data_IF_325486360488
#
_entry.id   IF_325486360488
#
_cell.length_a   1.000
_cell.length_b   1.000
_cell.length_c   1.000
_cell.angle_alpha   90.00
_cell.angle_beta   90.00
_cell.angle_gamma   90.00
#
_symmetry.space_group_name_H-M   'P 1'
#
loop_
_entity.id
_entity.type
_entity.pdbx_description
1 polymer ?
2 branched ?
3 non-polymer ?
4 non-polymer ?
5 water ?
#
# COMPACT_ATOMS: atom_id res chain seq x y z
N UNK A 1 -12.58 -10.50 -0.19
CA UNK A 1 -11.91 -10.36 -1.52
C UNK A 1 -11.33 -8.96 -1.75
N UNK A 2 -10.43 -8.83 -2.73
CA UNK A 2 -9.79 -7.55 -3.05
C UNK A 2 -10.32 -6.88 -4.32
N UNK A 3 -9.62 -5.82 -4.73
CA UNK A 3 -9.95 -5.08 -5.94
C UNK A 3 -8.63 -4.73 -6.61
N UNK A 4 -8.66 -4.58 -7.93
CA UNK A 4 -7.45 -4.25 -8.66
C UNK A 4 -7.55 -2.89 -9.35
N UNK A 5 -6.58 -2.02 -9.08
CA UNK A 5 -6.55 -0.70 -9.73
C UNK A 5 -5.54 -0.78 -10.86
N UNK A 6 -6.02 -0.79 -12.11
CA UNK A 6 -5.11 -0.85 -13.26
C UNK A 6 -4.30 0.43 -13.38
N UNK A 7 -3.03 0.29 -13.75
CA UNK A 7 -2.13 1.43 -13.93
C UNK A 7 -1.53 1.24 -15.33
N UNK A 8 -2.34 1.49 -16.38
CA UNK A 8 -1.98 1.36 -17.79
C UNK A 8 -0.59 1.83 -18.23
N UNK A 9 -0.15 2.97 -17.73
CA UNK A 9 1.17 3.46 -18.11
C UNK A 9 2.22 3.09 -17.09
N UNK A 10 1.84 2.24 -16.14
CA UNK A 10 2.75 1.82 -15.10
C UNK A 10 2.87 2.92 -14.06
N UNK A 11 3.73 2.71 -13.07
CA UNK A 11 3.93 3.70 -12.02
C UNK A 11 4.93 4.73 -12.55
N UNK A 12 4.67 6.00 -12.28
CA UNK A 12 5.55 7.08 -12.74
C UNK A 12 5.65 8.16 -11.66
N UNK A 13 6.81 8.84 -11.58
CA UNK A 13 6.97 9.89 -10.58
C UNK A 13 5.89 10.96 -10.76
N UNK A 14 5.42 11.52 -9.65
CA UNK A 14 4.37 12.54 -9.61
C UNK A 14 2.98 11.93 -9.52
N UNK A 15 2.89 10.61 -9.63
CA UNK A 15 1.61 9.92 -9.53
C UNK A 15 1.15 9.90 -8.07
N UNK A 16 -0.10 10.29 -7.85
CA UNK A 16 -0.67 10.28 -6.50
C UNK A 16 -1.89 9.37 -6.49
N UNK A 17 -1.86 8.35 -5.65
CA UNK A 17 -2.96 7.39 -5.52
C UNK A 17 -3.68 7.65 -4.21
N UNK A 18 -5.01 7.73 -4.26
CA UNK A 18 -5.80 7.98 -3.06
C UNK A 18 -6.82 6.86 -2.86
N UNK A 19 -6.77 6.24 -1.68
CA UNK A 19 -7.69 5.16 -1.35
C UNK A 19 -8.55 5.65 -0.20
N UNK A 20 -9.85 5.72 -0.43
CA UNK A 20 -10.80 6.18 0.57
C UNK A 20 -11.69 5.02 0.99
N UNK A 21 -11.86 4.85 2.29
CA UNK A 21 -12.70 3.78 2.78
C UNK A 21 -12.95 3.81 4.27
N UNK A 22 -13.44 2.70 4.79
CA UNK A 22 -13.71 2.58 6.21
C UNK A 22 -13.21 1.21 6.64
N UNK A 23 -12.49 1.17 7.76
CA UNK A 23 -11.98 -0.10 8.26
C UNK A 23 -13.14 -0.89 8.86
N UNK A 24 -13.24 -2.16 8.50
CA UNK A 24 -14.31 -3.01 9.02
C UNK A 24 -14.11 -3.23 10.51
N UNK A 25 -15.19 -3.60 11.23
CA UNK A 25 -15.06 -3.84 12.67
C UNK A 25 -14.12 -5.02 12.92
N UNK A 26 -13.43 -5.01 14.05
CA UNK A 26 -12.48 -6.07 14.38
C UNK A 26 -11.60 -6.42 13.19
N UNK A 27 -10.91 -5.42 12.65
CA UNK A 27 -10.04 -5.62 11.51
C UNK A 27 -8.81 -6.43 11.88
N UNK A 28 -8.32 -7.22 10.93
CA UNK A 28 -7.13 -8.04 11.14
C UNK A 28 -5.98 -7.53 10.28
N UNK A 29 -6.27 -7.21 9.03
CA UNK A 29 -5.23 -6.73 8.13
C UNK A 29 -5.75 -5.88 6.98
N UNK A 30 -4.83 -5.14 6.38
CA UNK A 30 -5.08 -4.31 5.21
C UNK A 30 -3.85 -4.58 4.35
N UNK A 31 -4.01 -4.54 3.03
CA UNK A 31 -2.87 -4.78 2.16
C UNK A 31 -2.99 -4.11 0.80
N UNK A 32 -1.92 -3.42 0.43
CA UNK A 32 -1.79 -2.74 -0.84
C UNK A 32 -0.65 -3.49 -1.51
N UNK A 33 -0.86 -3.92 -2.75
CA UNK A 33 0.14 -4.66 -3.50
C UNK A 33 0.42 -4.11 -4.89
N UNK A 34 1.52 -3.37 -5.04
CA UNK A 34 1.90 -2.83 -6.34
C UNK A 34 2.58 -4.00 -7.04
N UNK A 35 2.01 -4.46 -8.14
CA UNK A 35 2.54 -5.62 -8.84
C UNK A 35 3.25 -5.38 -10.16
N UNK A 36 4.28 -6.18 -10.39
CA UNK A 36 5.07 -6.13 -11.61
C UNK A 36 5.18 -7.58 -12.05
N UNK A 37 4.24 -8.02 -12.88
CA UNK A 37 4.25 -9.40 -13.32
C UNK A 37 3.93 -10.25 -12.10
N UNK A 38 4.76 -11.25 -11.83
CA UNK A 38 4.57 -12.12 -10.68
C UNK A 38 5.22 -11.53 -9.44
N UNK A 39 5.94 -10.42 -9.62
CA UNK A 39 6.60 -9.75 -8.50
C UNK A 39 5.68 -8.75 -7.84
N UNK A 40 5.97 -8.45 -6.58
CA UNK A 40 5.21 -7.45 -5.83
C UNK A 40 6.25 -6.39 -5.52
N UNK A 41 6.25 -5.32 -6.30
CA UNK A 41 7.21 -4.24 -6.14
C UNK A 41 7.14 -3.60 -4.75
N UNK A 42 5.92 -3.39 -4.27
CA UNK A 42 5.71 -2.77 -2.97
C UNK A 42 4.46 -3.32 -2.29
N UNK A 43 4.69 -3.93 -1.13
CA UNK A 43 3.66 -4.54 -0.30
C UNK A 43 3.54 -3.71 0.98
N UNK A 44 2.40 -3.06 1.18
CA UNK A 44 2.12 -2.22 2.36
C UNK A 44 1.10 -3.04 3.13
N UNK A 45 1.50 -3.56 4.29
CA UNK A 45 0.65 -4.46 5.07
C UNK A 45 0.41 -4.16 6.55
N UNK A 46 -0.61 -3.35 6.88
CA UNK A 46 -0.89 -3.05 8.28
C UNK A 46 -1.50 -4.29 8.95
N UNK A 47 -0.85 -4.78 10.00
CA UNK A 47 -1.34 -5.95 10.74
C UNK A 47 -1.87 -5.48 12.09
N UNK A 48 -3.19 -5.56 12.27
CA UNK A 48 -3.85 -5.08 13.48
C UNK A 48 -3.57 -5.85 14.78
N UNK A 49 -3.42 -7.16 14.68
CA UNK A 49 -3.18 -7.96 15.88
C UNK A 49 -2.23 -9.12 15.60
N UNK A 50 -0.94 -8.81 15.51
CA UNK A 50 0.07 -9.83 15.27
C UNK A 50 0.85 -10.01 16.57
N UNK A 51 0.65 -11.15 17.23
CA UNK A 51 1.34 -11.42 18.48
C UNK A 51 1.01 -10.34 19.51
N UNK A 52 -0.28 -10.00 19.58
CA UNK A 52 -0.79 -9.00 20.50
C UNK A 52 -0.19 -7.61 20.31
N UNK A 53 0.11 -7.26 19.06
CA UNK A 53 0.68 -5.95 18.76
C UNK A 53 0.22 -5.47 17.38
N UNK A 54 0.23 -4.16 17.17
CA UNK A 54 -0.14 -3.59 15.88
C UNK A 54 1.17 -3.21 15.21
N UNK A 55 1.31 -3.56 13.93
CA UNK A 55 2.54 -3.24 13.22
C UNK A 55 2.29 -3.14 11.72
N UNK A 56 3.10 -2.33 11.04
CA UNK A 56 2.98 -2.18 9.60
C UNK A 56 4.21 -2.81 8.95
N UNK A 57 3.96 -3.78 8.08
CA UNK A 57 5.03 -4.47 7.37
C UNK A 57 5.05 -4.07 5.90
N UNK A 58 6.23 -3.72 5.39
CA UNK A 58 6.41 -3.35 3.99
C UNK A 58 7.49 -4.26 3.43
N UNK A 59 7.29 -4.73 2.20
CA UNK A 59 8.27 -5.63 1.60
C UNK A 59 8.11 -5.75 0.10
N UNK A 60 9.04 -6.49 -0.50
CA UNK A 60 9.05 -6.71 -1.93
C UNK A 60 9.18 -8.20 -2.19
N UNK A 61 8.40 -8.69 -3.14
CA UNK A 61 8.41 -10.09 -3.52
C UNK A 61 9.04 -10.23 -4.91
N UNK A 62 10.13 -10.99 -4.99
CA UNK A 62 10.85 -11.22 -6.25
C UNK A 62 11.12 -12.72 -6.43
N UNK A 63 10.96 -13.22 -7.65
CA UNK A 63 11.19 -14.64 -7.93
C UNK A 63 10.48 -15.52 -6.91
N UNK A 64 9.25 -15.14 -6.59
CA UNK A 64 8.40 -15.87 -5.65
C UNK A 64 8.89 -15.89 -4.21
N UNK A 65 9.84 -15.02 -3.88
CA UNK A 65 10.37 -14.95 -2.52
C UNK A 65 10.33 -13.53 -1.96
N UNK A 66 9.91 -13.40 -0.70
CA UNK A 66 9.86 -12.09 -0.06
C UNK A 66 11.27 -11.71 0.39
N UNK A 67 11.56 -10.41 0.36
CA UNK A 67 12.88 -9.94 0.79
C UNK A 67 12.88 -9.55 2.26
N UNK A 68 13.84 -8.72 2.65
CA UNK A 68 13.93 -8.27 4.03
C UNK A 68 12.83 -7.26 4.32
N UNK A 69 12.00 -7.55 5.32
CA UNK A 69 10.90 -6.65 5.67
C UNK A 69 11.35 -5.34 6.30
N UNK A 70 10.52 -4.32 6.16
CA UNK A 70 10.74 -3.02 6.76
C UNK A 70 9.49 -2.86 7.62
N UNK A 71 9.68 -2.69 8.92
CA UNK A 71 8.56 -2.57 9.86
C UNK A 71 8.54 -1.27 10.66
N UNK A 72 7.37 -0.93 11.19
CA UNK A 72 7.23 0.25 12.03
C UNK A 72 6.00 0.08 12.92
N UNK A 73 6.04 0.66 14.12
CA UNK A 73 4.93 0.53 15.06
C UNK A 73 3.83 1.57 14.98
N UNK A 74 4.15 2.77 14.51
CA UNK A 74 3.13 3.81 14.39
C UNK A 74 2.05 3.22 13.50
N UNK A 75 0.82 3.21 14.01
CA UNK A 75 -0.32 2.59 13.32
C UNK A 75 -1.54 3.51 13.39
N UNK A 76 -1.82 4.25 12.30
CA UNK A 76 -2.95 5.19 12.22
C UNK A 76 -4.30 4.62 11.78
N UNK A 77 -4.47 3.31 11.88
CA UNK A 77 -5.73 2.68 11.47
C UNK A 77 -6.47 2.13 12.69
N UNK A 78 -7.79 2.26 12.68
CA UNK A 78 -8.61 1.76 13.77
C UNK A 78 -9.85 1.08 13.21
N UNK A 79 -10.16 -0.10 13.71
CA UNK A 79 -11.33 -0.84 13.26
C UNK A 79 -12.59 0.03 13.29
N UNK A 80 -13.39 -0.09 12.24
CA UNK A 80 -14.64 0.66 12.15
C UNK A 80 -14.54 2.13 11.84
N UNK A 81 -13.33 2.66 11.69
CA UNK A 81 -13.16 4.09 11.41
C UNK A 81 -12.82 4.41 9.96
N UNK A 82 -13.26 5.58 9.47
CA UNK A 82 -12.96 5.96 8.08
C UNK A 82 -11.46 6.19 7.95
N UNK A 83 -10.93 6.00 6.75
CA UNK A 83 -9.50 6.20 6.55
C UNK A 83 -9.21 6.71 5.16
N UNK A 84 -8.02 7.26 5.00
CA UNK A 84 -7.59 7.72 3.70
C UNK A 84 -6.11 7.40 3.57
N UNK A 85 -5.78 6.64 2.54
CA UNK A 85 -4.39 6.30 2.27
C UNK A 85 -4.01 7.01 0.98
N UNK A 86 -2.91 7.75 1.04
CA UNK A 86 -2.41 8.50 -0.09
C UNK A 86 -0.98 8.04 -0.36
N UNK A 87 -0.72 7.60 -1.59
CA UNK A 87 0.62 7.15 -1.96
C UNK A 87 1.17 8.03 -3.07
N UNK A 88 2.29 8.69 -2.78
CA UNK A 88 2.94 9.55 -3.76
C UNK A 88 4.15 8.83 -4.32
N UNK A 89 4.26 8.80 -5.64
CA UNK A 89 5.38 8.13 -6.28
C UNK A 89 6.48 9.15 -6.61
N UNK A 90 7.66 8.91 -6.06
CA UNK A 90 8.81 9.76 -6.31
C UNK A 90 9.76 8.89 -7.10
N UNK A 91 10.77 9.50 -7.74
CA UNK A 91 11.71 8.70 -8.52
C UNK A 91 12.46 7.69 -7.67
N UNK A 92 12.59 7.97 -6.38
CA UNK A 92 13.35 7.10 -5.49
C UNK A 92 12.58 6.30 -4.43
N UNK A 93 11.32 6.64 -4.19
CA UNK A 93 10.57 5.93 -3.18
C UNK A 93 9.07 6.16 -3.27
N UNK A 94 8.33 5.35 -2.54
CA UNK A 94 6.89 5.49 -2.45
C UNK A 94 6.74 6.25 -1.14
N UNK A 95 5.95 7.32 -1.15
CA UNK A 95 5.73 8.08 0.07
C UNK A 95 4.30 7.76 0.47
N UNK A 96 4.11 7.29 1.69
CA UNK A 96 2.77 6.94 2.15
C UNK A 96 2.28 7.87 3.25
N UNK A 97 1.10 8.45 3.04
CA UNK A 97 0.47 9.33 4.02
C UNK A 97 -0.89 8.73 4.37
N UNK A 98 -1.29 8.87 5.63
CA UNK A 98 -2.58 8.38 6.08
C UNK A 98 -3.30 9.54 6.74
N UNK A 99 -4.52 9.80 6.27
CA UNK A 99 -5.32 10.90 6.79
C UNK A 99 -4.59 12.23 6.72
N UNK A 100 -3.97 12.48 5.57
CA UNK A 100 -3.23 13.71 5.29
C UNK A 100 -2.02 13.96 6.17
N UNK A 101 -1.39 12.89 6.64
CA UNK A 101 -0.20 13.02 7.48
C UNK A 101 0.82 11.98 7.05
N UNK A 102 2.07 12.40 6.86
CA UNK A 102 3.10 11.46 6.44
C UNK A 102 3.16 10.27 7.39
N UNK A 103 3.22 9.07 6.81
CA UNK A 103 3.30 7.85 7.60
C UNK A 103 4.68 7.23 7.42
N UNK A 104 5.02 6.88 6.19
CA UNK A 104 6.32 6.26 5.94
C UNK A 104 6.82 6.40 4.51
N UNK A 105 8.04 5.95 4.31
CA UNK A 105 8.70 5.98 3.02
C UNK A 105 9.21 4.58 2.71
N UNK A 106 9.15 4.18 1.44
CA UNK A 106 9.64 2.87 1.02
C UNK A 106 10.47 3.05 -0.24
N UNK A 107 11.79 2.92 -0.12
CA UNK A 107 12.67 3.08 -1.27
C UNK A 107 12.36 2.02 -2.33
N UNK A 108 12.41 2.42 -3.59
CA UNK A 108 12.14 1.49 -4.68
C UNK A 108 13.17 0.37 -4.72
N UNK A 109 12.70 -0.88 -4.79
CA UNK A 109 13.60 -2.02 -4.90
C UNK A 109 13.41 -2.47 -6.34
N UNK A 110 12.16 -2.48 -6.80
CA UNK A 110 11.86 -2.81 -8.19
C UNK A 110 12.01 -1.44 -8.86
N UNK A 111 13.02 -1.33 -9.72
CA UNK A 111 13.36 -0.08 -10.38
C UNK A 111 12.62 0.30 -11.66
N UNK A 112 12.13 -0.67 -12.42
CA UNK A 112 11.40 -0.38 -13.66
C UNK A 112 9.95 -0.07 -13.31
N UNK A 113 9.71 1.13 -12.78
CA UNK A 113 8.38 1.55 -12.35
C UNK A 113 7.33 1.42 -13.45
N UNK A 114 7.76 1.61 -14.69
CA UNK A 114 6.88 1.52 -15.84
C UNK A 114 6.24 0.14 -15.99
N UNK A 115 6.84 -0.86 -15.37
CA UNK A 115 6.33 -2.23 -15.46
C UNK A 115 5.33 -2.58 -14.36
N UNK A 116 5.22 -1.72 -13.35
CA UNK A 116 4.28 -1.94 -12.25
C UNK A 116 2.92 -1.52 -12.80
N UNK A 117 2.21 -2.49 -13.37
CA UNK A 117 0.92 -2.26 -14.03
C UNK A 117 -0.38 -2.24 -13.21
N UNK A 118 -0.33 -2.58 -11.93
CA UNK A 118 -1.56 -2.58 -11.15
C UNK A 118 -1.32 -2.53 -9.65
N UNK A 119 -2.36 -2.11 -8.94
CA UNK A 119 -2.32 -2.02 -7.49
C UNK A 119 -3.45 -2.84 -6.89
N UNK A 120 -3.08 -3.90 -6.18
CA UNK A 120 -4.09 -4.74 -5.56
C UNK A 120 -4.43 -4.14 -4.21
N UNK A 121 -5.72 -4.10 -3.89
CA UNK A 121 -6.19 -3.56 -2.62
C UNK A 121 -7.02 -4.64 -1.94
N UNK A 122 -6.58 -5.09 -0.77
CA UNK A 122 -7.29 -6.14 -0.04
C UNK A 122 -7.28 -5.91 1.46
N UNK A 123 -7.96 -6.78 2.18
CA UNK A 123 -8.00 -6.64 3.62
C UNK A 123 -9.37 -6.27 4.14
N UNK A 124 -9.41 -5.97 5.43
CA UNK A 124 -10.66 -5.64 6.11
C UNK A 124 -11.08 -4.18 6.00
N UNK A 125 -11.42 -3.78 4.78
CA UNK A 125 -11.85 -2.42 4.53
C UNK A 125 -13.00 -2.40 3.54
N UNK A 126 -13.79 -1.34 3.59
CA UNK A 126 -14.90 -1.16 2.66
C UNK A 126 -14.44 0.04 1.83
N UNK A 127 -14.22 -0.19 0.54
CA UNK A 127 -13.75 0.86 -0.37
C UNK A 127 -14.80 1.86 -0.83
N UNK A 128 -14.49 3.14 -0.69
CA UNK A 128 -15.38 4.20 -1.17
C UNK A 128 -14.86 4.45 -2.58
N UNK A 129 -13.55 4.67 -2.69
CA UNK A 129 -12.92 4.89 -3.98
C UNK A 129 -11.42 4.64 -3.92
N UNK A 130 -10.85 4.31 -5.07
CA UNK A 130 -9.42 4.06 -5.20
C UNK A 130 -9.06 4.65 -6.56
N UNK A 131 -8.38 5.78 -6.56
CA UNK A 131 -8.04 6.42 -7.82
C UNK A 131 -6.65 7.03 -7.83
N UNK A 132 -6.26 7.55 -8.99
CA UNK A 132 -4.96 8.17 -9.11
C UNK A 132 -5.01 9.33 -10.08
N UNK A 133 -4.03 10.21 -9.95
CA UNK A 133 -3.90 11.36 -10.81
C UNK A 133 -2.43 11.74 -10.76
N UNK A 134 -2.06 12.74 -11.54
CA UNK A 134 -0.69 13.21 -11.56
C UNK A 134 -0.70 14.59 -10.92
N UNK A 135 0.31 14.90 -10.12
CA UNK A 135 0.36 16.21 -9.49
C UNK A 135 1.67 16.90 -9.84
X LIG B 1 7.45 -14.32 8.89
X LIG B 1 6.38 -15.26 8.71
X LIG B 1 5.13 -14.53 8.26
X LIG B 1 4.05 -15.50 8.02
X LIG B 1 5.42 -13.84 6.94
X LIG B 1 4.22 -13.16 6.53
X LIG B 1 6.57 -12.87 7.14
X LIG B 1 6.19 -11.84 8.07
X LIG B 1 7.78 -13.63 7.67
X LIG B 1 8.90 -12.64 7.97
X LIG B 1 10.02 -13.34 8.51
X LIG B 1 3.30 -16.00 9.00
X LIG B 1 3.41 -15.70 10.32
X LIG B 1 2.31 -17.11 8.62
X LIG B 2 4.25 -12.79 5.15
X LIG B 2 2.81 -12.69 4.66
X LIG B 2 2.77 -12.15 3.24
X LIG B 2 3.51 -10.82 3.21
X LIG B 2 4.93 -11.04 3.70
X LIG B 2 5.71 -9.73 3.66
X LIG B 2 2.19 -13.98 4.70
X LIG B 2 1.40 -11.95 2.86
X LIG B 2 2.84 -9.89 4.07
X LIG B 2 4.90 -11.51 5.05
X LIG B 2 7.03 -9.96 4.14
X LIG C 1 9.22 -17.20 14.02
X LIG C 1 7.93 -16.86 14.55
X LIG C 1 8.05 -15.65 15.46
X LIG C 1 6.72 -15.26 15.94
X LIG C 1 8.64 -14.48 14.70
X LIG C 1 8.82 -13.40 15.62
X LIG C 1 9.97 -14.89 14.10
X LIG C 1 10.92 -15.15 15.14
X LIG C 1 9.79 -16.14 13.24
X LIG C 1 11.15 -16.59 12.72
X LIG C 1 11.00 -17.81 11.98
X LIG C 1 6.29 -15.58 17.16
X LIG C 1 7.00 -16.28 18.09
X LIG C 1 4.95 -15.00 17.62
X LIG C 2 8.61 -12.14 14.97
X LIG C 2 8.48 -11.07 16.04
X LIG C 2 8.27 -9.72 15.38
X LIG C 2 9.42 -9.45 14.42
X LIG C 2 9.52 -10.60 13.43
X LIG C 2 10.68 -10.36 12.46
X LIG C 2 7.36 -11.37 16.89
X LIG C 2 8.24 -8.70 16.39
X LIG C 2 10.65 -9.34 15.16
X LIG C 2 9.73 -11.84 14.13
X LIG C 2 10.72 -11.42 11.51
X LIG D 1 8.58 -19.65 9.13
X LIG D 1 8.41 -18.55 9.97
X LIG D 1 7.77 -17.41 9.51
X LIG D 1 7.32 -17.35 8.20
X LIG D 1 7.51 -18.43 7.35
X LIG D 1 8.14 -19.58 7.81
X LIG D 1 6.69 -16.24 7.71
X LIG D 1 9.08 -20.79 9.60
X LIG D 1 9.51 -20.85 10.96
X LIG D 1 9.14 -21.91 8.74
X LIG E 1 5.62 -19.70 11.22
X LIG E 1 6.62 -19.92 12.17
X LIG E 1 7.04 -18.89 12.99
X LIG E 1 6.47 -17.62 12.88
X LIG E 1 5.47 -17.41 11.94
X LIG E 1 5.04 -18.44 11.11
X LIG E 1 6.99 -16.54 13.52
X LIG E 1 5.24 -20.67 10.40
X LIG E 1 5.87 -21.94 10.47
X LIG E 1 4.24 -20.37 9.43
X LIG F 1 21.03 -11.30 9.49
X LIG F 1 21.34 -12.66 9.97
X LIG F 1 21.15 -10.35 10.61
X LIG F 1 21.99 -10.93 8.43
X LIG F 1 19.66 -11.26 8.95
X LIG G 1 14.08 -4.20 -11.70
X LIG G 1 13.80 -5.62 -11.49
X LIG G 1 15.14 -4.03 -12.71
X LIG G 1 12.87 -3.51 -12.18
X LIG G 1 14.52 -3.60 -10.43
X LIG H 1 13.20 -10.82 7.21
X LIG H 1 12.16 -9.87 6.76
X LIG H 1 14.35 -10.07 7.76
X LIG H 1 12.64 -11.70 8.25
X LIG H 1 13.65 -11.63 6.06
X LIG I 1 8.12 3.20 14.71
X LIG I 1 9.23 4.15 14.94
X LIG I 1 7.35 3.61 13.52
X LIG I 1 8.67 1.85 14.51
X LIG I 1 7.22 3.20 15.88
#
# INVERSE_FOLDING_TARGET
MPYNLPLPGGVVPRMLITILGTVKPNANRIALDFQRGNDVAFHFNPRFNENNRRVIVCNTKLDNNWGREERQSVFPFESGKPFKIQVLVEPDHFKVAVNDAHLLQYNHRVKKLNEISKLGISGDIDLTSASYTMI
A2G O5 C1 C2 N2 C3 O3 C4 O4 C5 C6 O6 C7 O7 C8
GAL C1 C2 C3 C4 C5 C6 O2 O3 O4 O5 O6
A2G O5 C1 C2 N2 C3 O3 C4 O4 C5 C6 O6 C7 O7 C8
GAL C1 C2 C3 C4 C5 C6 O2 O3 O4 O5 O6
NPO C1 C2 C3 C4 C5 C6 OH N1 O2 O3
NPO C1 C2 C3 C4 C5 C6 OH N1 O2 O3
SO4 S O1 O2 O3 O4
SO4 S O1 O2 O3 O4
SO4 S O1 O2 O3 O4
SO4 S O1 O2 O3 O4
#
